data_IF_296194115452
#
_entry.id   IF_296194115452
#
_cell.length_a   1.000
_cell.length_b   1.000
_cell.length_c   1.000
_cell.angle_alpha   90.00
_cell.angle_beta   90.00
_cell.angle_gamma   90.00
#
_symmetry.space_group_name_H-M   'P 1'
#
loop_
_entity.id
_entity.type
_entity.pdbx_description
1 polymer ?
#
# COMPACT_ATOMS: atom_id res chain seq x y z
N UNK A 1 8.02 -21.77 -4.48
CA UNK A 1 8.11 -21.36 -3.12
C UNK A 1 8.70 -22.76 -2.17
N UNK A 2 9.34 -22.60 -1.07
CA UNK A 2 9.12 -23.87 0.04
C UNK A 2 8.20 -23.94 0.42
N UNK A 3 8.32 -25.42 1.03
CA UNK A 3 7.60 -25.55 2.07
C UNK A 3 7.18 -24.93 3.08
N UNK A 4 7.62 -24.20 3.82
CA UNK A 4 8.02 -23.78 4.84
C UNK A 4 7.72 -22.10 4.96
N UNK A 5 7.67 -21.83 3.66
CA UNK A 5 6.92 -20.24 2.93
C UNK A 5 5.65 -20.33 2.70
N UNK A 6 5.02 -22.12 2.15
CA UNK A 6 3.61 -22.57 1.84
C UNK A 6 3.24 -22.42 3.33
N UNK A 7 3.74 -22.60 4.63
CA UNK A 7 3.04 -22.98 5.64
C UNK A 7 2.44 -21.42 6.06
N UNK A 8 2.57 -20.46 5.98
CA UNK A 8 1.78 -18.84 5.51
C UNK A 8 1.45 -18.70 4.83
N UNK A 9 -0.10 -17.97 4.95
CA UNK A 9 -0.99 -17.74 4.81
C UNK A 9 -0.44 -16.18 4.54
N UNK A 10 0.25 -15.73 3.04
CA UNK A 10 0.57 -14.05 2.90
C UNK A 10 -0.57 -13.12 2.47
N UNK A 11 -1.04 -12.63 2.95
CA UNK A 11 -2.03 -11.44 2.01
C UNK A 11 -0.68 -10.20 1.54
N UNK A 12 -1.07 -10.02 0.69
CA UNK A 12 -0.01 -9.27 0.03
C UNK A 12 -1.07 -7.67 -0.26
N UNK A 13 -0.56 -6.32 0.47
CA UNK A 13 -1.14 -5.38 0.41
C UNK A 13 -0.16 -4.42 -0.88
N UNK A 14 -0.83 -3.52 -1.43
CA UNK A 14 -0.17 -2.79 -2.69
C UNK A 14 -0.52 -1.67 -2.92
N UNK A 15 0.14 -0.33 -2.61
CA UNK A 15 0.33 0.77 -3.50
C UNK A 15 0.51 0.44 -5.16
N UNK A 16 0.23 1.40 -5.44
CA UNK A 16 0.31 1.36 -7.57
C UNK A 16 1.57 2.04 -7.87
N UNK A 17 1.63 3.50 -7.98
CA UNK A 17 2.19 4.47 -8.06
C UNK A 17 3.25 4.42 -7.83
N UNK A 18 4.41 4.16 -8.55
CA UNK A 18 5.94 4.66 -8.15
C UNK A 18 6.12 2.78 -7.18
N UNK A 19 5.19 2.02 -6.96
CA UNK A 19 5.22 0.84 -6.23
C UNK A 19 5.31 -0.56 -6.94
N UNK A 20 4.11 -0.48 -7.68
CA UNK A 20 3.64 -1.62 -8.59
C UNK A 20 3.61 -1.86 -9.63
N UNK A 21 3.67 -0.14 -10.12
CA UNK A 21 3.66 0.68 -11.54
C UNK A 21 5.00 1.30 -11.05
N UNK A 22 5.71 1.47 -12.75
CA UNK A 22 6.98 2.21 -12.54
C UNK A 22 6.15 3.78 -12.13
N UNK A 23 6.80 4.44 -11.93
CA UNK A 23 6.51 6.08 -11.78
C UNK A 23 6.20 6.75 -12.68
N UNK A 24 7.20 7.25 -13.41
CA UNK A 24 6.78 7.45 -14.85
C UNK A 24 6.64 6.94 -16.06
N UNK A 25 6.48 5.31 -16.37
CA UNK A 25 6.47 5.02 -17.69
C UNK A 25 4.48 4.41 -17.19
N UNK A 26 4.82 3.96 -15.74
CA UNK A 26 3.05 3.47 -15.54
C UNK A 26 3.49 1.74 -15.27
N UNK A 27 4.62 1.08 -15.97
CA UNK A 27 4.82 -0.05 -16.63
C UNK A 27 4.46 -1.21 -15.49
N UNK A 28 4.12 -2.27 -15.29
CA UNK A 28 4.22 -3.25 -14.59
C UNK A 28 5.76 -4.38 -15.08
N UNK A 29 6.00 -4.55 -16.05
CA UNK A 29 6.65 -5.62 -16.70
C UNK A 29 7.61 -6.31 -16.19
N UNK A 30 8.36 -5.46 -14.71
CA UNK A 30 9.27 -6.06 -13.79
C UNK A 30 8.38 -7.24 -12.87
N UNK A 31 7.42 -6.90 -12.74
CA UNK A 31 6.64 -7.76 -11.66
C UNK A 31 6.11 -8.66 -12.18
N UNK A 32 5.41 -8.69 -13.62
CA UNK A 32 4.66 -10.12 -13.94
C UNK A 32 5.17 -11.07 -13.67
N UNK A 33 5.94 -12.04 -14.16
CA UNK A 33 6.80 -13.33 -13.70
C UNK A 33 6.31 -13.32 -12.66
N UNK A 34 6.54 -12.80 -11.50
CA UNK A 34 6.29 -12.91 -9.87
C UNK A 34 5.08 -12.76 -9.62
N UNK A 35 3.87 -11.79 -10.53
CA UNK A 35 2.49 -11.90 -10.34
C UNK A 35 1.72 -13.03 -10.27
N UNK A 36 2.42 -13.63 -11.37
CA UNK A 36 2.08 -15.00 -11.80
C UNK A 36 2.45 -15.88 -11.09
N UNK A 37 3.97 -16.27 -10.58
CA UNK A 37 3.88 -17.33 -9.44
C UNK A 37 3.14 -17.00 -8.07
N UNK A 38 2.84 -15.79 -7.65
CA UNK A 38 2.04 -15.43 -6.57
C UNK A 38 0.29 -15.82 -6.61
N UNK A 39 -0.41 -15.77 -7.96
CA UNK A 39 -1.44 -16.30 -8.36
C UNK A 39 -1.42 -17.99 -8.22
N UNK A 40 -0.49 -18.34 -9.06
CA UNK A 40 0.02 -20.04 -9.01
C UNK A 40 -0.07 -20.71 -7.71
N UNK A 41 0.45 -19.82 -6.69
CA UNK A 41 0.85 -20.30 -5.44
C UNK A 41 -0.54 -19.90 -4.32
N UNK A 42 -1.23 -19.21 -5.18
CA UNK A 42 -2.58 -19.05 -3.85
C UNK A 42 -2.26 -17.63 -2.91
N UNK A 43 -1.54 -16.95 -3.62
CA UNK A 43 -1.33 -15.63 -2.72
C UNK A 43 -1.48 -14.63 -3.14
N UNK A 44 -2.71 -14.02 -2.42
CA UNK A 44 -3.40 -12.69 -3.01
C UNK A 44 -2.78 -11.59 -2.57
N UNK A 45 -2.76 -10.66 -3.89
CA UNK A 45 -1.99 -9.63 -4.16
C UNK A 45 -2.94 -8.67 -3.96
N UNK A 46 -3.56 -7.41 -3.21
CA UNK A 46 -5.00 -7.10 -3.05
C UNK A 46 -4.03 -5.37 -3.50
N UNK A 47 -4.46 -4.87 -4.55
CA UNK A 47 -4.30 -3.43 -4.85
C UNK A 47 -5.30 -1.94 -4.26
N UNK A 48 -4.30 -1.51 -3.45
CA UNK A 48 -5.04 -0.54 -2.71
C UNK A 48 -4.41 0.75 -2.95
N UNK A 49 -4.98 2.21 -3.71
CA UNK A 49 -4.62 3.15 -4.47
C UNK A 49 -5.45 4.55 -4.17
N UNK A 50 -4.76 5.49 -4.66
CA UNK A 50 -5.78 6.46 -4.69
C UNK A 50 -6.33 7.07 -5.94
N UNK A 51 -5.99 6.14 -6.99
CA UNK A 51 -6.93 5.50 -8.12
C UNK A 51 -8.83 5.58 -8.07
N UNK A 52 -9.03 6.09 -8.75
CA UNK A 52 -10.68 5.58 -8.73
C UNK A 52 -10.99 4.52 -9.52
N UNK A 53 -12.40 3.74 -9.13
CA UNK A 53 -12.91 2.67 -9.44
C UNK A 53 -12.40 1.86 -10.68
N UNK A 54 -12.83 2.85 -12.02
CA UNK A 54 -12.82 2.75 -13.18
C UNK A 54 -11.09 2.47 -13.66
N UNK A 55 -10.26 3.49 -13.13
CA UNK A 55 -8.96 3.28 -12.92
C UNK A 55 -8.36 1.90 -12.56
N UNK A 56 -8.59 1.53 -11.21
CA UNK A 56 -8.42 0.39 -11.15
C UNK A 56 -8.74 -0.76 -11.63
N UNK A 57 -10.15 -0.62 -12.22
CA UNK A 57 -10.60 -2.20 -13.01
C UNK A 57 -9.70 -2.15 -14.61
N UNK A 58 -9.36 -1.05 -15.12
CA UNK A 58 -8.63 -1.45 -16.12
C UNK A 58 -7.07 -1.92 -15.96
N UNK A 59 -6.18 -1.27 -15.09
CA UNK A 59 -5.04 -1.72 -14.42
C UNK A 59 -5.26 -3.25 -13.70
N UNK A 60 -6.44 -3.40 -13.35
CA UNK A 60 -6.68 -5.32 -12.28
C UNK A 60 -7.17 -5.72 -14.11
N UNK A 61 -7.66 -5.06 -15.05
CA UNK A 61 -7.26 -6.14 -16.16
C UNK A 61 -6.13 -6.30 -16.89
N UNK A 62 -5.16 -5.57 -16.81
CA UNK A 62 -3.87 -5.64 -17.81
C UNK A 62 -3.00 -6.58 -17.26
N UNK A 63 -3.26 -6.59 -15.47
CA UNK A 63 -2.31 -7.37 -14.43
C UNK A 63 -2.75 -8.66 -14.20
N UNK A 64 -4.21 -9.34 -14.94
CA UNK A 64 -4.78 -10.29 -14.25
C UNK A 64 -4.80 -10.65 -13.02
N UNK A 65 -5.45 -9.38 -12.54
CA UNK A 65 -5.84 -8.96 -10.90
C UNK A 65 -6.92 -9.56 -10.45
N UNK A 66 -7.21 -10.51 -10.22
CA UNK A 66 -9.00 -11.08 -10.15
C UNK A 66 -9.09 -11.19 -8.33
N UNK A 67 -8.37 -10.58 -7.71
CA UNK A 67 -8.44 -10.37 -6.16
C UNK A 67 -9.12 -9.50 -5.42
N UNK A 68 -9.65 -8.70 -4.49
CA UNK A 68 -10.18 -7.50 -3.99
C UNK A 68 -9.50 -6.53 -4.30
N UNK A 69 -10.28 -5.49 -4.15
CA UNK A 69 -9.21 -4.03 -4.32
C UNK A 69 -9.92 -2.85 -3.41
N UNK A 70 -9.08 -2.05 -3.08
CA UNK A 70 -9.73 -0.85 -2.40
C UNK A 70 -8.63 0.84 -3.08
N UNK A 71 -9.80 1.24 -3.41
CA UNK A 71 -10.11 3.04 -4.08
C UNK A 71 -10.02 3.58 -3.27
N UNK A 72 -9.42 4.91 -4.08
CA UNK A 72 -9.70 6.51 -3.27
C UNK A 72 -9.04 6.43 -1.52
N UNK A 73 -8.29 5.75 -1.59
CA UNK A 73 -7.08 5.99 -0.19
C UNK A 73 -7.93 5.27 1.01
N UNK A 74 -8.60 4.32 0.70
CA UNK A 74 -9.48 3.45 1.46
C UNK A 74 -10.49 3.67 1.73
N UNK A 75 -11.46 4.52 0.42
CA UNK A 75 -12.55 4.57 0.67
C UNK A 75 -13.58 3.59 -0.06
N UNK A 76 -13.42 2.90 -0.39
CA UNK A 76 -13.88 1.77 -0.48
C UNK A 76 -13.24 0.33 -1.09
N UNK A 77 -14.24 -0.64 -0.78
CA UNK A 77 -13.51 -2.02 -0.85
C UNK A 77 -14.27 -2.44 -1.85
N UNK A 78 -14.12 -3.02 -2.65
CA UNK A 78 -14.34 -3.84 -3.90
C UNK A 78 -13.95 -5.43 -4.13
N UNK A 79 -14.72 -6.22 -3.62
CA UNK A 79 -14.79 -7.68 -3.19
C UNK A 79 -15.35 -8.05 -4.77
N UNK A 80 -14.57 -9.34 -5.56
CA UNK A 80 -15.45 -10.20 -6.88
C UNK A 80 -16.63 -10.78 -6.00
N UNK A 81 -18.01 -10.86 -6.51
CA UNK A 81 -19.04 -11.78 -5.76
C UNK A 81 -18.68 -12.99 -6.14
N UNK A 82 -18.77 -13.69 -4.73
CA UNK A 82 -18.56 -15.14 -4.97
C UNK A 82 -17.09 -15.08 -4.15
N UNK A 83 -16.31 -14.31 -4.17
CA UNK A 83 -14.85 -14.33 -3.57
C UNK A 83 -14.37 -14.73 -2.47
N UNK A 84 -15.75 -14.59 -1.12
CA UNK A 84 -15.74 -15.06 0.06
C UNK A 84 -17.14 -16.20 0.15
N UNK A 85 -17.07 -17.25 0.46
CA UNK A 85 -18.33 -18.02 1.12
C UNK A 85 -19.73 -17.13 1.38
N UNK A 86 -19.69 -16.34 2.07
CA UNK A 86 -20.97 -15.26 2.23
C UNK A 86 -20.16 -13.67 1.78
N UNK A 87 -21.39 -13.08 1.64
CA UNK A 87 -21.61 -11.12 1.26
C UNK A 87 -20.98 -10.76 2.76
N UNK A 88 -19.64 -10.08 3.19
CA UNK A 88 -19.20 -9.58 4.57
C UNK A 88 -20.53 -8.88 4.83
N UNK A 89 -20.72 -8.97 5.95
CA UNK A 89 -21.39 -7.45 6.64
C UNK A 89 -21.52 -6.37 6.60
N UNK A 90 -22.51 -5.42 6.01
CA UNK A 90 -22.87 -3.89 5.55
C UNK A 90 -21.96 -3.89 4.19
N UNK A 91 -21.58 -5.09 3.09
CA UNK A 91 -21.62 -4.66 2.18
C UNK A 91 -22.81 -4.38 1.58
N UNK A 92 -22.73 -3.65 0.07
CA UNK A 92 -24.06 -3.87 -0.98
C UNK A 92 -23.12 -4.40 -2.02
N UNK A 93 -24.41 -5.43 -3.12
CA UNK A 93 -24.27 -5.42 -4.15
C UNK A 93 -24.32 -4.39 -5.21
N UNK A 94 -22.80 -4.47 -6.36
CA UNK A 94 -23.14 -3.56 -7.20
C UNK A 94 -22.32 -3.99 -8.48
N UNK A 95 -22.76 -4.07 -9.29
CA UNK A 95 -22.35 -4.88 -10.89
C UNK A 95 -21.65 -6.31 -10.32
N UNK A 96 -20.75 -6.47 -10.26
CA UNK A 96 -20.02 -7.79 -10.09
C UNK A 96 -19.32 -7.71 -9.00
N UNK A 97 -19.44 -7.13 -7.99
CA UNK A 97 -18.82 -6.67 -6.67
C UNK A 97 -19.58 -6.65 -5.38
N UNK A 98 -19.62 -6.83 -4.40
CA UNK A 98 -19.87 -6.62 -3.17
C UNK A 98 -18.87 -5.75 -2.97
N UNK A 99 -19.51 -4.38 -2.04
CA UNK A 99 -18.68 -3.05 -2.23
C UNK A 99 -18.72 -2.65 -0.58
N UNK A 100 -18.07 -2.66 0.17
CA UNK A 100 -17.69 -2.21 1.63
C UNK A 100 -17.30 -0.83 1.45
N UNK A 101 -17.75 0.31 1.98
CA UNK A 101 -17.82 1.65 2.31
C UNK A 101 -17.44 2.32 3.51
N UNK A 102 -16.45 2.17 3.55
CA UNK A 102 -15.81 2.71 4.72
C UNK A 102 -15.85 4.24 4.91
N UNK A 103 -15.32 4.76 3.45
CA UNK A 103 -15.21 6.45 3.35
C UNK A 103 -16.95 6.94 3.15
N UNK A 104 -17.05 8.06 2.57
CA UNK A 104 -18.18 8.66 2.25
C UNK A 104 -18.42 8.86 0.75
N UNK A 105 -19.47 8.81 0.29
CA UNK A 105 -19.91 9.50 -1.25
C UNK A 105 -19.86 10.40 -1.61
N UNK A 106 -19.24 10.46 -2.95
CA UNK A 106 -18.26 11.84 -2.64
C UNK A 106 -19.79 12.82 -2.94
N UNK A 107 -21.08 12.59 -3.34
CA UNK A 107 -21.94 13.83 -3.40
C UNK A 107 -22.24 14.20 -1.35
N UNK A 108 -22.16 13.52 -0.59
CA UNK A 108 -21.81 14.23 0.84
C UNK A 108 -20.70 15.07 0.63
N UNK A 109 -19.73 14.86 0.46
CA UNK A 109 -18.40 15.93 0.69
C UNK A 109 -18.91 16.93 -0.39
N UNK A 110 -19.43 16.73 -1.60
CA UNK A 110 -20.03 18.14 -2.24
C UNK A 110 -20.74 18.81 -1.57
N UNK A 111 -22.04 18.28 -0.92
CA UNK A 111 -22.69 19.68 0.35
C UNK A 111 -21.85 19.86 1.40
N UNK A 112 -21.00 19.34 1.76
CA UNK A 112 -20.10 20.05 2.20
C UNK A 112 -19.22 21.26 1.77
N UNK A 113 -19.00 20.98 0.94
CA UNK A 113 -17.87 22.18 0.32
C UNK A 113 -18.93 22.83 -0.28
N UNK A 114 -19.92 22.86 -0.76
CA UNK A 114 -21.19 24.09 -1.17
C UNK A 114 -21.12 24.69 0.26
N UNK A 115 -21.66 24.22 1.57
CA UNK A 115 -22.37 24.85 2.65
C UNK A 115 -20.74 25.69 3.15
N UNK A 116 -19.89 24.87 2.99
CA UNK A 116 -18.54 25.53 3.73
C UNK A 116 -18.36 27.10 2.93
N UNK A 117 -18.77 26.69 1.38
CA UNK A 117 -18.00 28.28 0.51
C UNK A 117 -19.02 28.89 0.88
N UNK A 118 -20.49 28.56 1.17
CA UNK A 118 -21.52 29.80 1.43
C UNK A 118 -20.80 30.96 2.60
N UNK A 119 -20.51 29.82 3.72
CA UNK A 119 -20.32 30.81 4.89
C UNK A 119 -18.87 31.28 4.39
N UNK A 120 -17.57 30.67 4.51
CA UNK A 120 -16.65 31.11 4.15
C UNK A 120 -15.39 31.19 3.09
N UNK A 121 -16.21 31.24 1.49
CA UNK A 121 -15.93 31.47 0.14
C UNK A 121 -15.01 30.22 0.32
N UNK A 122 -14.70 30.23 -1.43
CA UNK A 122 -14.16 28.96 -1.66
C UNK A 122 -12.68 29.03 -2.45
N UNK A 123 -11.78 29.11 -1.75
CA UNK A 123 -10.31 29.47 -2.24
C UNK A 123 -9.86 28.56 -2.75
N UNK A 124 -10.97 27.58 -3.57
CA UNK A 124 -9.93 26.54 -4.26
C UNK A 124 -11.15 26.49 -5.81
N UNK A 125 -10.60 25.35 -6.67
CA UNK A 125 -11.38 24.68 -7.48
C UNK A 125 -11.55 23.26 -7.33
N UNK A 126 -12.69 23.15 -6.95
CA UNK A 126 -13.06 21.09 -6.96
C UNK A 126 -13.11 20.89 -8.63
N UNK A 127 -12.81 19.55 -8.76
CA UNK A 127 -12.16 18.75 -10.24
C UNK A 127 -13.85 18.49 -10.61
N UNK A 128 -14.69 18.44 -9.43
CA UNK A 128 -16.73 18.47 -9.75
C UNK A 128 -16.84 19.58 -11.18
N UNK A 129 -16.53 20.85 -10.58
CA UNK A 129 -17.09 22.19 -10.83
C UNK A 129 -15.95 22.47 -11.81
N UNK A 130 -14.58 21.58 -11.50
CA UNK A 130 -14.05 22.93 -12.98
C UNK A 130 -13.72 21.98 -14.15
N UNK A 131 -13.90 22.52 -15.45
CA UNK A 131 -13.54 23.05 -16.79
C UNK A 131 -12.60 21.54 -17.40
N UNK A 132 -12.89 20.53 -18.44
CA UNK A 132 -11.59 19.81 -18.05
C UNK A 132 -10.58 20.46 -18.76
N UNK A 133 -10.77 21.20 -19.09
CA UNK A 133 -9.44 22.42 -19.56
C UNK A 133 -8.10 22.79 -18.49
N UNK A 134 -8.75 23.13 -17.44
CA UNK A 134 -8.54 23.60 -16.27
C UNK A 134 -8.02 22.53 -15.57
N UNK A 135 -8.35 21.30 -15.56
CA UNK A 135 -7.72 19.77 -15.04
C UNK A 135 -6.32 19.54 -15.56
N UNK A 136 -6.59 19.90 -17.43
CA UNK A 136 -5.19 19.54 -17.99
C UNK A 136 -4.32 20.49 -17.76
N UNK A 137 -4.39 22.16 -17.91
CA UNK A 137 -3.10 22.95 -17.64
C UNK A 137 -3.02 22.46 -16.03
N UNK A 138 -3.59 22.15 -14.76
CA UNK A 138 -3.43 21.43 -13.60
C UNK A 138 -2.11 20.72 -13.44
N UNK A 139 -2.55 19.42 -14.07
CA UNK A 139 -2.12 18.32 -13.61
C UNK A 139 -1.10 17.88 -15.30
N UNK A 140 -1.38 18.31 -16.51
CA UNK A 140 -0.30 18.27 -17.80
C UNK A 140 -0.86 16.76 -18.27
N UNK A 141 -2.13 16.30 -17.68
CA UNK A 141 -2.79 15.22 -18.63
C UNK A 141 -3.40 15.36 -19.30
N UNK A 142 -3.60 14.22 -20.33
CA UNK A 142 -4.54 14.46 -21.36
C UNK A 142 -5.59 14.46 -21.52
N UNK A 143 -7.31 15.09 -21.96
CA UNK A 143 -7.91 15.58 -22.05
C UNK A 143 -9.32 14.10 -21.28
N UNK A 144 -8.57 13.42 -22.17
CA UNK A 144 -9.48 11.67 -21.84
C UNK A 144 -8.61 11.62 -20.18
N UNK A 145 -7.68 11.40 -19.97
CA UNK A 145 -7.00 11.25 -18.63
C UNK A 145 -8.01 12.17 -17.82
N UNK A 146 -7.71 13.70 -18.03
CA UNK A 146 -8.65 14.87 -17.16
C UNK A 146 -10.23 14.35 -17.12
N UNK A 147 -10.36 13.90 -18.10
CA UNK A 147 -12.28 12.92 -17.90
C UNK A 147 -12.22 12.17 -16.87
N UNK A 148 -11.22 11.18 -17.15
CA UNK A 148 -11.37 10.23 -16.00
C UNK A 148 -10.87 10.65 -14.55
N UNK A 149 -10.37 11.68 -14.30
CA UNK A 149 -9.59 12.28 -13.01
C UNK A 149 -10.76 12.71 -12.37
N UNK A 150 -11.80 13.07 -13.33
CA UNK A 150 -12.98 13.56 -12.46
C UNK A 150 -14.49 12.28 -11.82
N UNK A 151 -13.93 10.86 -12.32
CA UNK A 151 -15.07 10.42 -12.59
C UNK A 151 -14.55 9.62 -11.05
N UNK A 152 -14.93 10.14 -10.03
CA UNK A 152 -14.41 10.03 -8.47
C UNK A 152 -15.78 9.57 -7.64
N UNK A 153 -15.61 8.97 -7.33
CA UNK A 153 -16.69 8.16 -6.06
C UNK A 153 -17.01 8.34 -4.80
N UNK A 154 -15.74 8.83 -4.10
CA UNK A 154 -15.39 9.38 -2.93
C UNK A 154 -14.61 10.17 -2.20
N UNK A 155 -13.60 10.89 -3.31
CA UNK A 155 -12.71 11.89 -2.60
C UNK A 155 -13.25 12.95 -3.86
N UNK A 156 -12.87 14.48 -3.51
CA UNK A 156 -12.85 15.47 -4.38
C UNK A 156 -11.53 16.08 -4.21
N UNK A 157 -10.82 15.64 -5.01
CA UNK A 157 -9.48 16.92 -5.23
C UNK A 157 -10.03 18.62 -5.35
N UNK A 158 -9.10 19.42 -4.98
CA UNK A 158 -9.18 20.61 -4.48
C UNK A 158 -7.94 21.46 -5.57
N UNK A 159 -8.35 21.88 -6.05
CA UNK A 159 -7.11 22.79 -6.77
C UNK A 159 -6.91 23.78 -5.69
N UNK A 160 -6.02 24.17 -4.54
CA UNK A 160 -6.04 25.45 -3.93
C UNK A 160 -5.78 26.64 -4.54
N UNK A 161 -6.30 27.65 -4.19
CA UNK A 161 -6.03 29.01 -4.83
C UNK A 161 -6.37 29.62 -3.88
N UNK A 162 -6.31 29.58 -2.63
CA UNK A 162 -6.05 30.43 -1.38
C UNK A 162 -4.67 30.39 -0.90
N UNK A 163 -4.53 31.32 0.45
CA UNK A 163 -3.24 31.39 1.18
C UNK A 163 -3.53 30.11 1.95
N UNK A 164 -1.83 29.35 2.82
CA UNK A 164 -1.86 28.34 3.24
C UNK A 164 -2.79 28.54 5.25
N UNK A 165 -2.97 29.85 5.38
CA UNK A 165 -3.53 29.83 6.41
C UNK A 165 -5.06 29.58 6.14
N UNK A 166 -5.99 29.97 4.83
CA UNK A 166 -7.04 29.45 4.75
C UNK A 166 -7.23 28.24 4.29
N UNK A 167 -6.05 27.46 4.03
CA UNK A 167 -5.94 26.11 3.68
C UNK A 167 -5.86 25.52 5.00
N UNK A 168 -5.39 25.77 6.11
CA UNK A 168 -5.14 25.53 7.50
C UNK A 168 -6.54 25.18 7.90
N UNK A 169 -7.26 26.62 7.85
CA UNK A 169 -8.71 26.74 8.46
C UNK A 169 -9.73 25.98 7.42
N UNK A 170 -9.59 25.51 6.20
CA UNK A 170 -10.01 24.53 6.10
C UNK A 170 -10.08 23.01 6.30
N UNK A 171 -8.91 23.07 6.60
CA UNK A 171 -8.76 21.54 6.98
C UNK A 171 -9.05 21.08 8.43
N UNK A 172 -9.04 22.78 8.96
CA UNK A 172 -9.70 21.91 10.59
C UNK A 172 -11.26 21.92 10.31
N UNK A 173 -11.77 22.88 9.42
CA UNK A 173 -13.45 22.97 9.44
C UNK A 173 -13.92 21.18 9.01
N UNK A 174 -13.32 20.90 7.67
CA UNK A 174 -13.50 19.73 7.79
C UNK A 174 -13.20 18.32 8.46
N UNK A 175 -12.21 18.06 9.51
CA UNK A 175 -12.24 17.43 10.44
C UNK A 175 -13.17 18.04 11.04
N UNK A 176 -13.58 18.88 11.83
CA UNK A 176 -14.55 18.95 12.45
C UNK A 176 -15.60 18.55 11.86
N UNK A 177 -16.33 18.50 10.77
CA UNK A 177 -17.23 17.90 10.14
C UNK A 177 -17.02 16.33 10.16
N UNK A 178 -16.02 15.50 10.77
CA UNK A 178 -15.44 14.33 10.52
C UNK A 178 -15.35 13.39 8.89
N UNK A 179 -14.67 15.02 8.23
CA UNK A 179 -14.16 14.99 7.43
C UNK A 179 -12.66 14.49 6.97
N UNK A 180 -11.76 14.40 5.91
CA UNK A 180 -10.27 14.02 6.23
C UNK A 180 -9.95 14.75 5.05
N UNK A 181 -8.77 15.26 4.75
CA UNK A 181 -7.82 15.95 4.14
C UNK A 181 -6.46 15.29 3.79
N UNK A 182 -6.17 14.56 2.32
CA UNK A 182 -5.01 14.71 1.95
C UNK A 182 -4.32 15.44 1.06
N UNK A 183 -3.11 15.72 1.17
CA UNK A 183 -2.06 16.54 0.17
C UNK A 183 -1.46 16.14 -0.37
N UNK A 184 -1.44 15.48 -1.64
CA UNK A 184 -0.81 14.35 -2.94
C UNK A 184 -0.17 15.94 -3.98
N UNK A 185 1.13 15.75 -4.38
CA UNK A 185 1.75 16.60 -4.86
C UNK A 185 1.49 18.19 -4.79
N UNK A 186 0.04 18.83 -6.05
CA UNK A 186 -0.36 19.74 -6.35
C UNK A 186 -1.89 19.80 -5.77
N UNK A 187 -2.36 18.74 -5.22
CA UNK A 187 -3.61 18.89 -5.12
C UNK A 187 -4.07 18.56 -3.35
N UNK A 188 -4.86 19.25 -3.00
CA UNK A 188 -5.83 18.91 -1.88
C UNK A 188 -6.83 17.79 -2.09
N UNK A 189 -7.10 16.49 -1.62
CA UNK A 189 -8.43 16.26 -1.55
C UNK A 189 -8.94 16.22 -0.32
N UNK A 190 -10.15 16.41 -0.43
CA UNK A 190 -11.32 16.19 0.66
C UNK A 190 -11.85 14.55 0.48
N UNK A 191 -12.07 14.25 1.43
CA UNK A 191 -11.90 12.53 1.75
C UNK A 191 -13.37 11.91 3.12
N UNK A 192 -14.06 11.31 2.73
CA UNK A 192 -14.67 10.72 4.60
C UNK A 192 -13.46 10.64 5.23
N UNK A 193 -14.04 10.17 6.88
CA UNK A 193 -12.74 9.85 7.52
C UNK A 193 -12.33 8.32 7.62
N UNK A 194 -11.30 8.03 6.68
CA UNK A 194 -10.68 7.11 5.76
C UNK A 194 -9.42 6.66 5.64
N UNK A 195 -8.96 5.84 5.43
CA UNK A 195 -7.50 5.66 5.58
C UNK A 195 -7.18 4.56 4.71
N UNK A 196 -5.88 4.14 4.31
CA UNK A 196 -5.64 2.35 3.45
C UNK A 196 -5.34 1.60 4.43
N UNK A 197 -5.34 2.39 5.81
CA UNK A 197 -4.56 1.19 7.03
C UNK A 197 -6.04 0.30 7.42
N UNK A 198 -6.74 1.70 7.35
CA UNK A 198 -8.66 1.22 7.87
C UNK A 198 -9.16 0.10 7.24
N UNK A 199 -8.97 0.44 5.89
CA UNK A 199 -9.34 -0.33 4.82
C UNK A 199 -8.91 -1.75 4.86
N UNK A 200 -7.31 -2.13 4.56
CA UNK A 200 -6.89 -3.04 4.97
C UNK A 200 -6.95 -3.84 5.86
N UNK A 201 -7.45 -3.25 7.16
CA UNK A 201 -7.49 -4.18 8.41
C UNK A 201 -9.08 -4.70 8.26
N UNK A 202 -10.10 -4.01 7.40
CA UNK A 202 -11.18 -4.10 7.25
C UNK A 202 -11.35 -5.40 6.38
N UNK A 203 -10.72 -5.53 5.56
CA UNK A 203 -10.20 -6.44 3.95
C UNK A 203 -9.60 -7.89 4.71
N UNK A 204 -8.44 -7.41 5.54
CA UNK A 204 -8.08 -8.69 6.13
C UNK A 204 -9.11 -9.63 6.90
N UNK A 205 -9.63 -8.85 8.01
CA UNK A 205 -10.90 -9.71 8.56
C UNK A 205 -11.84 -10.13 8.11
N UNK A 206 -12.30 -9.46 6.71
CA UNK A 206 -13.22 -11.01 5.85
C UNK A 206 -12.13 -11.82 5.23
N UNK A 207 -11.04 -11.93 5.23
CA UNK A 207 -9.91 -13.22 4.89
C UNK A 207 -10.13 -14.24 6.33
N UNK A 208 -9.87 -13.89 7.42
CA UNK A 208 -9.71 -14.47 8.51
C UNK A 208 -11.27 -15.20 8.96
N UNK A 209 -12.51 -14.53 8.85
CA UNK A 209 -13.66 -14.77 8.53
C UNK A 209 -13.96 -15.75 7.69
N UNK A 210 -13.41 -15.71 6.04
CA UNK A 210 -13.91 -16.79 5.32
C UNK A 210 -12.87 -18.13 5.57
N UNK A 211 -11.90 -18.02 5.92
CA UNK A 211 -10.85 -19.02 6.46
C UNK A 211 -10.17 -18.81 7.29
N UNK A 212 -10.62 -19.14 8.70
CA UNK A 212 -9.94 -19.00 10.02
C UNK A 212 -8.32 -19.72 10.08
N UNK A 213 -7.59 -18.95 9.52
CA UNK A 213 -6.06 -19.39 9.20
C UNK A 213 -5.12 -17.54 10.16
N UNK A 214 -3.92 -18.00 10.23
CA UNK A 214 -2.53 -17.09 10.44
C UNK A 214 -2.54 -16.82 9.14
N UNK A 215 -2.83 -15.39 8.94
CA UNK A 215 -2.50 -14.15 7.94
C UNK A 215 -1.12 -13.71 8.08
N UNK A 216 -0.03 -13.49 7.54
CA UNK A 216 0.88 -12.18 7.65
C UNK A 216 0.84 -11.21 6.34
N UNK A 217 0.31 -10.38 6.76
CA UNK A 217 0.35 -9.11 6.37
C UNK A 217 1.40 -8.80 5.89
N UNK A 218 1.34 -8.34 4.34
CA UNK A 218 3.06 -7.56 3.71
C UNK A 218 2.10 -6.69 3.20
N UNK A 219 2.23 -5.41 3.60
CA UNK A 219 1.82 -4.10 3.18
C UNK A 219 3.50 -3.49 2.44
N UNK A 220 3.09 -2.81 1.14
CA UNK A 220 4.34 -2.03 0.38
C UNK A 220 3.78 -0.27 0.07
N UNK A 221 4.60 0.22 -0.09
CA UNK A 221 4.22 1.31 -0.59
C UNK A 221 5.66 2.58 -1.06
N UNK A 222 5.38 3.11 -1.43
CA UNK A 222 6.46 4.54 -1.64
C UNK A 222 6.60 5.71 -1.49
N UNK A 223 5.88 6.21 -0.23
CA UNK A 223 5.24 7.71 0.11
C UNK A 223 4.24 7.61 1.18
N UNK A 224 4.61 9.18 1.87
CA UNK A 224 3.83 9.14 3.38
C UNK A 224 2.46 8.99 3.55
N UNK A 225 1.46 8.89 2.13
CA UNK A 225 0.16 8.64 2.26
C UNK A 225 -0.03 6.85 2.62
N UNK A 226 0.94 6.20 2.23
CA UNK A 226 0.84 4.89 2.10
C UNK A 226 1.09 4.26 3.83
N UNK A 227 1.74 5.11 4.79
CA UNK A 227 1.88 4.86 6.01
C UNK A 227 0.75 4.48 6.69
N UNK A 228 -0.33 4.78 6.88
CA UNK A 228 -1.36 4.15 6.81
C UNK A 228 -1.94 2.66 6.73
N UNK A 229 -1.50 2.27 5.78
CA UNK A 229 -0.91 1.06 5.54
C UNK A 229 0.02 0.15 5.58
N UNK A 230 0.59 0.90 5.67
CA UNK A 230 2.40 0.28 6.05
C UNK A 230 2.36 -0.01 7.79
N UNK A 231 1.92 1.03 8.49
CA UNK A 231 1.90 0.71 10.07
C UNK A 231 0.61 -0.33 10.39
N UNK A 232 -0.09 -1.14 9.54
CA UNK A 232 -1.32 -2.41 9.82
C UNK A 232 -0.52 -3.27 9.37
N UNK A 233 0.70 -3.67 8.52
CA UNK A 233 1.36 -4.75 8.35
C UNK A 233 2.23 -5.36 9.33
N UNK A 234 2.26 -6.57 9.60
CA UNK A 234 3.47 -7.71 10.19
C UNK A 234 4.75 -7.52 9.22
N UNK A 235 4.40 -7.12 8.16
CA UNK A 235 6.14 -6.57 7.52
C UNK A 235 5.34 -5.31 6.42
N UNK A 236 6.04 -4.46 6.69
CA UNK A 236 6.16 -3.21 5.97
C UNK A 236 7.58 -3.13 4.92
N UNK A 237 7.03 -2.93 3.74
CA UNK A 237 7.70 -2.70 2.32
C UNK A 237 7.66 -1.61 2.34
N UNK A 238 9.28 -0.67 2.43
CA UNK A 238 9.26 0.63 2.00
C UNK A 238 9.75 0.33 1.01
N UNK A 239 8.89 0.74 -0.53
CA UNK A 239 9.49 0.93 -2.09
C UNK A 239 10.38 2.26 -2.11
N UNK A 240 10.90 2.12 -2.60
CA UNK A 240 12.01 3.52 -3.23
C UNK A 240 11.20 4.40 -4.10
N UNK A 241 11.12 5.24 -4.00
CA UNK A 241 11.03 6.32 -5.58
C UNK A 241 11.58 7.04 -6.26
N UNK A 242 12.11 7.73 -7.10
CA UNK A 242 12.70 8.55 -7.82
C UNK A 242 12.83 9.61 -7.02
N UNK A 243 13.42 10.55 -6.82
CA UNK A 243 14.07 11.71 -6.70
C UNK A 243 13.27 12.47 -4.95
N UNK A 244 12.95 11.11 -4.30
CA UNK A 244 12.03 11.26 -2.35
C UNK A 244 12.70 10.73 -1.93
N UNK A 245 13.03 11.28 -0.38
CA UNK A 245 13.10 10.53 0.45
C UNK A 245 12.23 9.10 0.76
N UNK A 246 12.45 8.21 1.42
CA UNK A 246 11.37 7.36 1.63
C UNK A 246 10.92 7.26 2.51
N UNK A 247 9.80 6.81 3.14
CA UNK A 247 8.49 7.29 4.08
C UNK A 247 9.38 6.86 5.11
N UNK A 248 9.39 7.13 7.04
CA UNK A 248 9.88 6.70 8.11
C UNK A 248 8.97 6.23 8.62
N UNK A 249 9.33 4.41 9.02
CA UNK A 249 8.16 3.62 9.32
C UNK A 249 9.44 3.22 10.80
N UNK A 250 8.96 3.02 11.48
CA UNK A 250 9.71 2.33 12.76
C UNK A 250 9.51 1.15 12.77
N UNK A 251 10.56 0.03 12.93
CA UNK A 251 10.22 -0.99 13.26
C UNK A 251 9.77 -1.40 15.03
N UNK A 252 9.05 -2.72 14.72
CA UNK A 252 8.24 -2.34 16.51
C UNK A 252 8.18 -4.61 16.48
N UNK A 253 7.65 -4.83 17.85
CA UNK A 253 7.85 -6.41 18.14
C UNK A 253 7.05 -7.11 17.23
N UNK A 254 5.94 -6.75 16.33
CA UNK A 254 5.26 -7.04 15.96
C UNK A 254 5.27 -6.78 14.75
N UNK A 255 6.30 -5.55 14.39
CA UNK A 255 6.30 -5.19 12.59
C UNK A 255 7.29 -5.04 12.21
N UNK A 256 7.97 -6.29 11.13
CA UNK A 256 9.14 -5.81 10.47
C UNK A 256 8.90 -4.86 9.30
N UNK A 257 10.32 -4.01 8.98
CA UNK A 257 10.48 -3.20 8.16
C UNK A 257 11.34 -3.14 7.47
N UNK A 258 11.39 -3.66 5.76
CA UNK A 258 12.02 -3.59 4.89
C UNK A 258 12.23 -2.44 4.17
N UNK A 259 13.48 -1.94 3.41
CA UNK A 259 13.52 -1.06 2.42
C UNK A 259 13.87 -1.30 1.44
N UNK A 260 13.38 -1.33 0.17
CA UNK A 260 14.31 -1.87 -1.46
C UNK A 260 15.38 -1.22 -1.42
N UNK A 261 16.00 -1.63 -2.49
CA UNK A 261 17.74 -1.32 -2.97
C UNK A 261 17.21 -0.14 -4.15
N UNK A 262 15.76 -0.84 -4.94
CA UNK A 262 15.58 -0.55 -6.49
C UNK A 262 14.46 0.05 -6.06
N UNK A 263 14.06 1.04 -7.18
CA UNK A 263 13.11 1.81 -7.29
C UNK A 263 11.75 0.98 -8.04
N UNK A 264 10.69 1.36 -7.79
CA UNK A 264 8.83 1.31 -7.51
C UNK A 264 8.88 -0.28 -8.24
N UNK A 265 8.98 -0.92 -9.35
CA UNK A 265 8.42 -2.24 -9.37
C UNK A 265 9.74 -3.52 -9.43
N UNK A 266 10.70 -2.75 -9.36
CA UNK A 266 11.90 -3.72 -9.13
C UNK A 266 12.29 -3.65 -7.79
N UNK A 267 11.99 -2.76 -7.21
CA UNK A 267 12.04 -2.99 -5.70
C UNK A 267 10.84 -3.72 -5.02
N UNK A 268 9.80 -3.49 -5.41
CA UNK A 268 9.12 -4.23 -5.14
C UNK A 268 8.77 -5.99 -5.01
N UNK A 269 9.62 -6.28 -6.45
CA UNK A 269 9.68 -7.86 -6.78
C UNK A 269 11.23 -7.75 -6.04
N UNK A 270 12.16 -7.16 -5.65
CA UNK A 270 13.32 -7.28 -4.91
C UNK A 270 13.08 -7.86 -3.40
N UNK A 271 11.76 -7.10 -2.70
CA UNK A 271 11.51 -7.33 -1.21
C UNK A 271 10.50 -8.71 -1.23
N UNK A 272 9.60 -8.71 -2.54
CA UNK A 272 8.89 -9.97 -1.90
C UNK A 272 9.64 -11.02 -2.30
N UNK A 273 10.52 -10.87 -3.31
CA UNK A 273 11.28 -12.32 -3.43
C UNK A 273 12.50 -12.60 -2.06
N UNK A 274 12.57 -11.57 -1.34
CA UNK A 274 13.21 -11.81 -0.36
C UNK A 274 12.26 -12.39 1.05
N UNK A 275 11.13 -12.35 0.73
CA UNK A 275 10.48 -13.13 1.71
C UNK A 275 9.93 -14.00 1.36
N UNK A 276 9.52 -14.58 0.17
CA UNK A 276 8.90 -16.20 -0.61
C UNK A 276 10.46 -16.68 -0.87
N UNK A 277 11.64 -16.22 -1.23
CA UNK A 277 12.23 -17.29 -1.42
C UNK A 277 13.65 -17.95 -0.69
N UNK A 278 13.86 -19.20 -0.42
CA UNK A 278 14.25 -19.54 0.67
C UNK A 278 16.11 -18.45 0.69
N UNK A 279 15.93 -18.38 1.55
CA UNK A 279 17.60 -17.45 2.07
C UNK A 279 18.37 -18.74 1.75
N UNK A 280 19.10 -19.21 1.09
CA UNK A 280 20.03 -20.41 0.62
C UNK A 280 21.39 -19.59 2.00
N UNK A 281 21.50 -19.82 3.18
CA UNK A 281 21.74 -19.90 3.89
C UNK A 281 23.84 -19.78 3.63
N UNK A 282 24.29 -18.04 4.28
CA UNK A 282 25.61 -18.12 3.72
C UNK A 282 26.22 -19.12 5.16
N UNK A 283 26.81 -19.96 4.93
CA UNK A 283 27.52 -21.30 5.20
C UNK A 283 28.05 -20.85 6.42
N UNK A 284 27.62 -21.68 7.61
CA UNK A 284 28.84 -21.42 8.97
C UNK A 284 29.96 -22.05 8.53
N UNK A 285 30.79 -21.04 7.98
CA UNK A 285 32.35 -21.25 8.04
C UNK A 285 32.76 -20.89 9.77
N UNK A 286 32.78 -21.89 10.10
CA UNK A 286 32.80 -21.88 12.02
C UNK A 286 33.29 -22.96 12.52
N UNK A 287 34.10 -24.35 11.35
CA UNK A 287 35.18 -24.81 11.83
C UNK A 287 36.19 -25.07 11.68
N UNK A 288 37.20 -24.30 12.46
CA UNK A 288 38.55 -24.49 12.00
C UNK A 288 39.66 -23.75 12.91
N UNK A 289 39.75 -23.78 14.22
CA UNK A 289 40.95 -23.29 15.10
C UNK A 289 40.71 -24.13 16.52
N UNK A 290 40.63 -25.29 16.71
CA UNK A 290 41.00 -25.97 17.95
C UNK A 290 41.56 -26.98 17.43
N UNK A 291 43.14 -27.38 17.23
CA UNK A 291 44.06 -28.61 17.49
C UNK A 291 45.43 -28.46 16.70
N UNK A 292 45.80 -27.79 18.00
CA UNK A 292 47.10 -27.88 18.19
C UNK A 292 47.19 -27.58 19.76
N UNK A 293 47.50 -29.06 19.97
CA UNK A 293 47.78 -29.33 21.45
C UNK A 293 49.21 -30.50 20.85
N UNK A 294 50.28 -30.41 20.48
CA UNK A 294 51.04 -31.02 20.63
C UNK A 294 51.40 -31.44 21.85
N UNK A 295 51.37 -33.02 22.35
CA UNK A 295 52.30 -33.60 23.17
C UNK A 295 53.12 -34.04 23.17
N UNK A 296 54.44 -32.81 24.02
CA UNK A 296 55.76 -33.05 24.75
C UNK A 296 55.76 -32.78 25.91
N UNK A 297 55.74 -34.27 26.44
CA UNK A 297 56.16 -34.33 28.42
C UNK A 297 56.66 -35.48 28.05
N UNK A 298 58.37 -35.64 28.21
CA UNK A 298 59.14 -36.91 28.24
C UNK A 298 59.64 -36.15 29.57
N UNK A 299 60.40 -37.02 30.38
CA UNK A 299 60.30 -37.11 32.09
C UNK A 299 61.93 -36.70 32.46
N UNK A 300 61.73 -35.61 33.41
CA UNK A 300 62.81 -35.65 34.27
C UNK A 300 62.86 -36.67 35.31
N UNK A 301 64.75 -36.84 35.51
CA UNK A 301 64.89 -38.24 36.58
C UNK A 301 65.15 -37.46 37.91
N UNK A 302 65.08 -38.37 38.91
CA UNK A 302 65.02 -38.27 40.35
C UNK A 302 66.71 -38.46 40.46
N UNK A 303 67.50 -37.43 40.89
CA UNK A 303 68.29 -38.49 42.30
C UNK A 303 68.71 -36.76 43.20
N UNK A 304 68.80 -37.58 44.10
CA UNK A 304 68.61 -36.28 45.78
C UNK A 304 70.12 -36.25 45.56
N UNK A 305 71.01 -35.36 46.09
CA UNK A 305 71.41 -35.17 47.42
C UNK A 305 72.45 -33.83 47.64
N UNK A 306 72.14 -33.66 49.02
CA UNK A 306 72.90 -32.31 49.81
C UNK A 306 72.50 -30.98 49.44
#
# INVERSE_FOLDING_TARGET
MTQKALDKHWLIVSDLDGTLLDHFTYSHAPVDALLRQLEASSVPVILNSSKTRDEMLEIRRELDNRHPFIVENGSAIFIPSGYFPDMPAGAREQDDFWVLEPGLPRERLLDHLQSDAEAHGAPYLGFSAAPVEEIVSATGLSPEQARAAKARSYSEPLLWRGSEEEKRDFRARASDAGLATLEGGRFLHLLGDTDKGRATRQLLGCYRRAAPASYTLVAAGDSPNDLDMLEVADIALIIRGPHREPPQLEETDSRRVLTSRLEGPEGWRECIEQLIQPHSGNGDNNEATATQRENTRTPRPHRRQQ
#
